data_IF_714492560434
#
_entry.id   IF_714492560434
#
_cell.length_a   1.000
_cell.length_b   1.000
_cell.length_c   1.000
_cell.angle_alpha   90.00
_cell.angle_beta   90.00
_cell.angle_gamma   90.00
#
_symmetry.space_group_name_H-M   'P 1'
#
loop_
_entity.id
_entity.type
_entity.pdbx_description
1 polymer ?
#
# COMPACT_ATOMS: atom_id res chain seq x y z
N UNK A 1 21.90 -43.57 -35.77
CA UNK A 1 20.90 -42.68 -35.90
C UNK A 1 19.79 -42.59 -35.07
N UNK A 2 19.26 -44.07 -34.67
CA UNK A 2 17.92 -44.29 -33.36
C UNK A 2 18.34 -43.85 -32.21
N UNK A 3 19.54 -43.75 -31.57
CA UNK A 3 19.71 -42.96 -30.31
C UNK A 3 19.86 -41.65 -30.34
N UNK A 4 19.99 -41.39 -31.10
CA UNK A 4 20.05 -39.52 -31.25
C UNK A 4 18.71 -38.46 -31.46
N UNK A 5 17.74 -39.47 -32.25
CA UNK A 5 16.61 -39.15 -32.55
C UNK A 5 16.01 -39.28 -30.86
N UNK A 6 16.15 -40.41 -30.08
CA UNK A 6 15.68 -40.79 -28.83
C UNK A 6 15.77 -39.31 -27.78
N UNK A 7 17.22 -39.08 -27.82
CA UNK A 7 17.99 -37.62 -26.70
C UNK A 7 17.71 -36.46 -27.48
N UNK A 8 16.99 -36.08 -28.67
CA UNK A 8 16.09 -34.77 -29.23
C UNK A 8 15.08 -34.25 -29.01
N UNK A 9 14.16 -36.16 -29.04
CA UNK A 9 12.62 -36.19 -28.44
C UNK A 9 12.75 -36.06 -27.02
N UNK A 10 13.71 -36.71 -26.43
CA UNK A 10 13.56 -36.20 -24.59
C UNK A 10 14.09 -34.48 -24.35
N UNK A 11 14.55 -33.81 -24.56
CA UNK A 11 14.36 -32.44 -24.89
C UNK A 11 13.68 -31.22 -24.92
N UNK A 12 12.89 -31.77 -26.05
CA UNK A 12 11.78 -31.61 -26.53
C UNK A 12 10.57 -31.46 -25.93
N UNK A 13 10.46 -32.20 -25.11
CA UNK A 13 9.67 -32.69 -23.77
C UNK A 13 9.86 -31.78 -22.00
N UNK A 14 10.97 -31.25 -22.58
CA UNK A 14 11.47 -30.46 -21.38
C UNK A 14 11.20 -29.01 -21.05
N UNK A 15 10.39 -28.61 -22.20
CA UNK A 15 10.23 -27.18 -22.43
C UNK A 15 8.63 -26.57 -22.22
N UNK A 16 7.77 -27.55 -21.70
CA UNK A 16 6.44 -26.88 -21.70
C UNK A 16 6.07 -26.84 -19.90
N UNK A 17 6.99 -25.97 -19.25
CA UNK A 17 6.81 -25.34 -17.98
C UNK A 17 5.76 -24.06 -18.43
N UNK A 18 4.58 -23.99 -18.32
CA UNK A 18 3.62 -23.31 -18.66
C UNK A 18 3.98 -22.13 -17.62
N UNK A 19 4.91 -21.21 -17.44
CA UNK A 19 5.07 -20.01 -16.66
C UNK A 19 4.01 -19.51 -16.29
N UNK A 20 3.27 -20.00 -15.00
CA UNK A 20 2.30 -19.64 -14.36
C UNK A 20 1.71 -18.16 -14.22
N UNK A 21 0.60 -17.78 -15.23
CA UNK A 21 0.58 -16.28 -15.17
C UNK A 21 0.71 -15.54 -13.59
N UNK A 22 1.53 -14.40 -13.56
CA UNK A 22 1.99 -13.88 -12.59
C UNK A 22 0.74 -13.41 -11.79
N UNK A 23 0.61 -13.48 -10.35
CA UNK A 23 -0.74 -12.46 -9.68
C UNK A 23 -0.55 -11.26 -9.43
N UNK A 24 -1.50 -10.95 -9.20
CA UNK A 24 -1.64 -9.33 -8.96
C UNK A 24 -1.34 -9.04 -7.44
N UNK A 25 -0.94 -8.28 -7.26
CA UNK A 25 -0.94 -8.07 -5.95
C UNK A 25 -1.61 -6.96 -5.17
N UNK A 26 -2.82 -7.05 -4.31
CA UNK A 26 -3.25 -6.16 -3.39
C UNK A 26 -3.06 -5.91 -2.05
N UNK A 27 -2.04 -4.64 -1.41
CA UNK A 27 -1.54 -4.28 -0.22
C UNK A 27 -3.02 -3.27 0.41
N UNK A 28 -3.66 -3.92 1.42
CA UNK A 28 -4.98 -2.76 1.56
C UNK A 28 -4.30 -2.75 3.31
N UNK A 29 -3.47 -1.59 4.05
CA UNK A 29 -3.19 -1.24 4.72
C UNK A 29 -4.13 0.04 5.81
N UNK A 30 -4.58 -0.80 7.10
CA UNK A 30 -5.51 0.85 7.89
C UNK A 30 -4.60 0.79 8.81
N UNK A 31 -4.83 2.31 8.94
CA UNK A 31 -3.84 2.82 10.03
C UNK A 31 -4.18 3.06 11.51
N UNK A 32 -3.81 2.69 12.48
CA UNK A 32 -4.39 2.79 13.71
C UNK A 32 -5.56 1.64 13.90
N UNK A 33 -5.81 0.50 13.25
CA UNK A 33 -6.77 -0.20 13.53
C UNK A 33 -6.75 -1.23 14.36
N UNK A 34 -7.67 -1.61 15.46
CA UNK A 34 -7.67 -2.48 16.19
C UNK A 34 -8.20 -3.94 15.60
N UNK A 35 -7.59 -4.62 15.71
CA UNK A 35 -8.10 -6.27 15.22
C UNK A 35 -9.58 -6.36 15.61
N UNK A 36 -10.09 -6.28 16.94
CA UNK A 36 -11.10 -6.57 17.60
C UNK A 36 -11.95 -5.69 16.87
N UNK A 37 -12.40 -4.81 16.27
CA UNK A 37 -13.56 -3.91 15.55
C UNK A 37 -13.58 -4.90 14.34
N UNK A 38 -12.83 -6.04 13.89
CA UNK A 38 -13.05 -6.64 12.26
C UNK A 38 -13.95 -7.80 12.82
N UNK A 39 -14.72 -8.01 12.14
CA UNK A 39 -16.01 -9.21 12.32
C UNK A 39 -15.22 -10.40 12.59
N UNK A 40 -14.38 -10.74 11.19
CA UNK A 40 -13.60 -11.89 11.15
C UNK A 40 -12.72 -12.23 12.71
N UNK A 41 -12.60 -11.19 13.45
CA UNK A 41 -11.76 -11.28 14.55
C UNK A 41 -12.71 -11.11 16.05
N UNK A 42 -14.00 -11.66 15.40
CA UNK A 42 -14.65 -11.51 16.42
C UNK A 42 -15.77 -10.13 16.99
N UNK A 43 -15.21 -8.55 16.28
CA UNK A 43 -15.44 -7.65 16.30
C UNK A 43 -17.31 -7.91 16.45
N UNK A 44 -17.96 -6.89 17.22
CA UNK A 44 -19.39 -6.59 16.80
C UNK A 44 -19.68 -5.07 16.90
N UNK A 45 -18.54 -4.26 17.28
CA UNK A 45 -19.18 -3.22 17.71
C UNK A 45 -19.48 -2.34 15.85
N UNK A 46 -18.44 -2.82 15.04
CA UNK A 46 -18.51 -2.29 13.62
C UNK A 46 -18.55 -3.34 12.48
N UNK A 47 -19.43 -3.09 11.60
CA UNK A 47 -19.67 -3.63 10.57
C UNK A 47 -18.63 -3.87 9.83
N UNK A 48 -18.13 -4.92 8.89
CA UNK A 48 -17.03 -5.30 8.30
C UNK A 48 -17.03 -6.23 7.05
N UNK A 49 -17.69 -6.63 6.35
CA UNK A 49 -18.37 -7.67 5.35
C UNK A 49 -17.70 -7.91 4.54
N UNK A 50 -17.06 -6.58 4.28
CA UNK A 50 -16.16 -7.29 3.01
C UNK A 50 -14.66 -7.57 3.46
N UNK A 51 -13.53 -6.72 4.65
CA UNK A 51 -12.79 -7.75 5.51
C UNK A 51 -13.55 -9.00 5.92
N UNK A 52 -14.39 -9.41 6.33
CA UNK A 52 -14.38 -10.57 6.59
C UNK A 52 -14.96 -11.60 5.56
N UNK A 53 -15.24 -10.97 4.34
CA UNK A 53 -15.10 -12.12 3.26
C UNK A 53 -13.87 -12.17 2.84
N UNK A 54 -13.27 -11.46 3.19
CA UNK A 54 -11.77 -12.02 2.42
C UNK A 54 -11.00 -12.81 3.64
N UNK A 55 -11.05 -12.80 4.85
CA UNK A 55 -10.81 -13.57 5.95
C UNK A 55 -11.64 -15.08 6.00
N UNK A 56 -12.91 -15.16 5.29
CA UNK A 56 -13.28 -16.20 5.22
C UNK A 56 -12.96 -17.24 3.59
N UNK A 57 -12.62 -16.64 2.59
CA UNK A 57 -12.18 -16.97 1.39
C UNK A 57 -10.92 -17.58 1.03
N UNK A 58 -9.86 -16.55 2.73
CA UNK A 58 -8.68 -16.41 2.39
C UNK A 58 -7.73 -17.04 3.90
N UNK A 59 -6.81 -16.72 4.21
CA UNK A 59 -6.33 -16.88 5.19
C UNK A 59 -6.54 -15.32 6.20
N UNK A 60 -6.67 -15.89 7.90
CA UNK A 60 -6.49 -15.37 9.01
C UNK A 60 -5.52 -15.20 10.13
N UNK A 61 -4.91 -14.71 10.35
CA UNK A 61 -3.37 -14.57 10.86
C UNK A 61 -3.90 -14.23 12.38
N UNK A 62 -4.37 -15.35 13.04
CA UNK A 62 -4.39 -15.47 14.31
C UNK A 62 -3.63 -14.58 15.72
N UNK A 63 -2.41 -14.99 15.24
CA UNK A 63 -1.22 -14.43 15.75
C UNK A 63 -0.10 -13.41 14.77
N UNK A 64 -0.40 -12.16 14.41
CA UNK A 64 0.18 -11.47 13.71
C UNK A 64 0.60 -9.85 14.51
N UNK A 65 1.72 -9.83 14.42
CA UNK A 65 2.41 -8.94 15.26
C UNK A 65 3.28 -7.73 14.45
N UNK A 66 2.47 -6.42 14.46
CA UNK A 66 3.52 -5.11 14.07
C UNK A 66 4.97 -5.06 15.13
N UNK A 67 5.68 -5.49 13.95
CA UNK A 67 7.53 -5.25 14.41
C UNK A 67 7.77 -4.06 15.16
N UNK A 68 7.17 -3.19 15.24
CA UNK A 68 7.00 -1.65 16.18
C UNK A 68 5.57 -1.15 16.10
N UNK A 69 5.53 -0.68 17.42
CA UNK A 69 3.81 0.38 17.60
C UNK A 69 3.29 1.58 17.49
N UNK A 70 4.83 1.81 16.59
CA UNK A 70 4.81 3.37 15.60
C UNK A 70 5.10 3.96 14.00
N UNK A 71 4.67 4.22 13.40
CA UNK A 71 3.69 4.27 12.06
C UNK A 71 5.11 4.58 11.21
N UNK A 72 6.38 5.49 11.49
CA UNK A 72 7.54 5.27 9.89
C UNK A 72 7.91 3.94 10.64
N UNK A 73 8.51 3.32 11.99
CA UNK A 73 9.60 2.30 11.91
C UNK A 73 8.71 0.64 11.11
N UNK A 74 7.43 0.90 11.61
CA UNK A 74 6.24 -0.05 11.15
C UNK A 74 6.13 -0.08 9.28
N UNK A 75 6.17 0.87 9.29
CA UNK A 75 6.03 1.10 7.70
C UNK A 75 7.31 0.64 6.93
N UNK A 76 8.27 0.81 7.55
CA UNK A 76 9.73 1.27 6.81
C UNK A 76 9.61 -0.82 6.85
N UNK A 77 9.58 -1.00 7.63
CA UNK A 77 9.53 -2.77 8.06
C UNK A 77 8.59 -3.41 6.99
N UNK A 78 7.54 -3.32 6.61
CA UNK A 78 6.51 -3.55 5.63
C UNK A 78 7.18 -3.47 4.13
N UNK A 79 7.70 -2.11 3.92
CA UNK A 79 8.05 -2.01 2.73
C UNK A 79 9.63 -2.56 2.27
N UNK A 80 10.40 -2.49 3.45
CA UNK A 80 11.36 -3.31 2.95
C UNK A 80 11.85 -4.79 3.51
N UNK A 81 10.76 -5.15 3.76
CA UNK A 81 11.05 -6.98 4.88
C UNK A 81 12.25 -6.63 5.38
N UNK A 82 12.62 -5.90 6.56
CA UNK A 82 13.45 -5.71 7.30
C UNK A 82 13.13 -5.40 8.99
N UNK A 83 13.45 -5.57 9.88
CA UNK A 83 13.47 -4.55 11.25
C UNK A 83 13.42 -3.63 11.25
N UNK A 84 12.94 -2.56 11.83
CA UNK A 84 13.15 -1.28 12.14
C UNK A 84 14.77 -0.90 12.60
N UNK A 85 15.21 -1.98 13.05
CA UNK A 85 16.35 -1.92 13.53
C UNK A 85 18.03 -1.36 12.28
N UNK A 86 17.23 -2.60 11.24
CA UNK A 86 17.99 -2.66 9.92
C UNK A 86 17.62 -1.53 8.65
N UNK A 87 16.90 -0.76 9.38
CA UNK A 87 16.74 0.16 8.44
C UNK A 87 16.92 2.05 9.24
N UNK A 88 17.14 2.50 8.52
CA UNK A 88 17.74 4.17 9.33
C UNK A 88 16.24 4.68 9.83
N UNK A 89 15.00 3.87 9.55
CA UNK A 89 13.77 4.44 10.39
C UNK A 89 13.23 3.66 11.51
N UNK A 90 13.93 4.76 12.91
CA UNK A 90 13.75 3.98 14.34
C UNK A 90 12.81 4.98 14.96
N UNK A 91 12.11 5.97 14.13
CA UNK A 91 11.50 6.97 14.67
C UNK A 91 10.49 7.87 13.67
N UNK A 92 9.13 8.21 14.21
CA UNK A 92 8.70 8.73 13.21
C UNK A 92 9.47 10.25 12.52
N UNK A 93 9.27 10.71 11.42
CA UNK A 93 9.73 12.04 10.61
C UNK A 93 10.87 11.32 9.87
N UNK A 94 11.30 10.06 10.44
CA UNK A 94 12.94 9.95 9.94
C UNK A 94 12.51 9.65 8.24
N UNK A 95 13.28 9.84 7.32
CA UNK A 95 12.97 9.49 5.97
C UNK A 95 13.57 8.07 5.69
N UNK A 96 12.98 7.08 4.84
CA UNK A 96 13.46 5.57 4.00
C UNK A 96 14.69 6.36 3.54
N UNK A 97 15.86 5.65 4.05
CA UNK A 97 17.09 5.61 3.60
C UNK A 97 17.37 5.20 1.91
N UNK A 98 17.99 5.55 0.93
CA UNK A 98 18.48 5.34 -0.58
C UNK A 98 18.88 4.52 -0.72
N UNK A 99 19.72 3.47 -0.23
CA UNK A 99 20.41 2.09 -0.22
C UNK A 99 18.64 1.47 0.40
N UNK A 100 17.59 1.33 0.67
CA UNK A 100 16.47 0.41 1.24
C UNK A 100 15.93 0.31 0.22
N UNK A 101 15.68 -0.87 -0.78
CA UNK A 101 14.63 -1.47 -1.80
C UNK A 101 13.47 -1.70 -1.07
N UNK A 102 12.51 -1.18 -1.98
CA UNK A 102 11.25 -1.68 -1.67
C UNK A 102 11.07 -3.03 -2.08
N UNK A 103 9.87 -3.99 -1.48
CA UNK A 103 9.59 -4.88 -2.29
C UNK A 103 8.51 -4.20 -3.58
N UNK A 104 8.31 -3.13 -3.49
CA UNK A 104 7.31 -2.40 -4.90
C UNK A 104 8.66 -2.29 -6.13
N UNK A 105 10.25 -2.07 -5.82
CA UNK A 105 11.14 -1.95 -6.78
C UNK A 105 11.19 -2.94 -7.44
N UNK A 106 11.14 -4.23 -6.37
CA UNK A 106 11.53 -5.29 -6.80
C UNK A 106 10.51 -5.96 -7.68
N UNK A 107 9.52 -5.60 -7.33
CA UNK A 107 8.03 -5.52 -8.19
C UNK A 107 8.21 -5.40 -9.96
N UNK A 108 8.36 -3.71 -9.41
CA UNK A 108 8.50 -3.03 -10.86
C UNK A 108 9.97 -3.47 -11.59
N UNK A 109 10.72 -4.26 -11.21
CA UNK A 109 12.24 -4.80 -11.91
C UNK A 109 11.81 -6.02 -12.76
N UNK A 110 10.54 -6.78 -12.21
CA UNK A 110 9.89 -8.18 -12.69
C UNK A 110 8.66 -7.68 -13.27
N UNK A 111 8.60 -6.48 -13.77
CA UNK A 111 7.74 -5.68 -15.22
C UNK A 111 6.65 -5.30 -14.18
N UNK A 112 6.05 -5.33 -13.48
CA UNK A 112 4.62 -5.27 -12.77
C UNK A 112 4.35 -3.75 -12.58
N UNK A 113 3.58 -3.25 -12.83
CA UNK A 113 2.95 -1.65 -13.24
C UNK A 113 2.38 -1.70 -11.31
N UNK A 114 3.11 -0.39 -10.96
CA UNK A 114 3.20 -0.16 -9.43
C UNK A 114 2.41 1.04 -9.10
N UNK A 115 1.61 0.72 -8.06
CA UNK A 115 0.91 2.41 -7.68
C UNK A 115 1.22 2.20 -5.95
N UNK A 116 0.39 3.52 -5.84
CA UNK A 116 0.14 3.82 -4.14
C UNK A 116 -0.82 4.63 -4.00
N UNK A 117 -1.65 4.63 -2.85
CA UNK A 117 -2.68 5.32 -2.54
C UNK A 117 -2.51 5.66 -0.85
N UNK A 118 -2.23 6.39 -0.52
CA UNK A 118 -2.64 7.13 1.00
C UNK A 118 -0.96 7.52 1.76
N UNK A 119 -1.84 7.29 3.06
CA UNK A 119 -0.79 7.62 3.61
C UNK A 119 0.95 6.87 3.56
N UNK A 120 1.95 7.57 3.30
CA UNK A 120 3.13 6.78 3.33
C UNK A 120 4.55 6.83 3.97
N UNK A 121 4.41 8.14 4.90
CA UNK A 121 5.32 8.38 6.25
C UNK A 121 6.99 8.07 6.23
N UNK A 122 7.31 7.74 5.32
CA UNK A 122 8.90 7.12 4.85
C UNK A 122 9.45 8.15 4.44
N UNK A 123 8.89 9.58 4.00
CA UNK A 123 9.55 11.02 3.72
C UNK A 123 9.96 11.88 4.28
N UNK A 124 10.36 11.85 5.25
CA UNK A 124 10.40 13.11 6.33
C UNK A 124 9.11 13.84 7.24
N UNK A 125 9.81 15.20 6.90
CA UNK A 125 8.85 15.85 7.96
C UNK A 125 7.78 16.72 7.06
N UNK A 126 7.13 16.45 5.51
CA UNK A 126 6.71 17.29 4.98
C UNK A 126 5.13 16.75 5.13
N UNK A 127 4.18 17.84 5.30
CA UNK A 127 2.82 17.48 5.37
C UNK A 127 2.17 18.08 4.45
N UNK A 128 1.18 18.05 3.91
CA UNK A 128 0.83 16.63 3.57
C UNK A 128 1.83 15.81 2.24
N UNK A 129 2.87 16.67 1.81
CA UNK A 129 3.30 16.10 0.61
C UNK A 129 3.04 14.80 0.04
N UNK A 130 2.17 15.68 -1.15
CA UNK A 130 1.60 14.86 -1.83
C UNK A 130 2.82 14.34 -3.29
N UNK A 131 2.74 13.14 -4.03
CA UNK A 131 3.48 12.50 -4.64
C UNK A 131 4.75 12.63 -4.60
N UNK A 132 5.70 12.39 -3.82
CA UNK A 132 6.79 12.05 -2.88
C UNK A 132 7.83 12.20 -4.35
N UNK A 133 8.72 12.67 -4.74
CA UNK A 133 9.81 13.16 -5.87
C UNK A 133 10.36 11.54 -5.87
N UNK A 134 11.10 11.23 -4.74
CA UNK A 134 11.26 9.81 -5.06
C UNK A 134 9.90 8.54 -4.53
N UNK A 135 9.94 7.99 -5.98
CA UNK A 135 8.99 7.14 -5.98
C UNK A 135 8.76 5.78 -5.20
N UNK A 136 10.04 5.46 -4.16
CA UNK A 136 10.08 4.38 -3.79
C UNK A 136 9.96 2.60 -4.39
N UNK A 137 10.20 2.97 -5.94
CA UNK A 137 9.24 1.77 -6.84
C UNK A 137 8.13 1.80 -7.26
N UNK A 138 7.18 2.67 -6.58
CA UNK A 138 5.96 2.75 -6.98
C UNK A 138 5.61 3.71 -8.23
N UNK A 139 5.41 3.12 -10.29
CA UNK A 139 5.36 3.88 -10.96
C UNK A 139 4.48 5.63 -10.91
N UNK A 140 3.06 4.90 -10.66
CA UNK A 140 1.81 5.61 -9.91
C UNK A 140 2.08 6.35 -8.23
N UNK A 141 2.91 7.07 -7.73
CA UNK A 141 2.55 8.13 -6.78
C UNK A 141 2.04 8.93 -6.17
N UNK A 142 1.12 9.54 -7.64
CA UNK A 142 0.17 10.82 -7.37
C UNK A 142 -0.60 11.05 -6.01
N UNK A 143 -0.92 9.93 -5.66
CA UNK A 143 -1.96 9.45 -4.31
C UNK A 143 -1.40 9.70 -3.04
N UNK A 144 -0.07 9.12 -3.14
CA UNK A 144 0.95 9.24 -2.00
C UNK A 144 1.18 10.35 -1.00
N UNK A 145 0.94 10.85 0.11
CA UNK A 145 0.74 11.46 0.64
C UNK A 145 1.79 11.38 1.80
N UNK A 146 2.70 11.80 2.70
CA UNK A 146 3.73 11.73 3.38
C UNK A 146 3.04 11.47 4.98
N UNK A 147 2.82 11.83 5.17
CA UNK A 147 1.81 12.34 6.62
C UNK A 147 0.81 13.30 6.97
N UNK A 148 -0.10 12.91 7.69
CA UNK A 148 -1.57 13.57 8.57
C UNK A 148 -2.55 12.45 8.53
N UNK A 149 -3.63 12.74 9.32
CA UNK A 149 -4.54 11.80 9.36
C UNK A 149 -5.99 12.56 8.83
N UNK A 150 -5.95 12.97 7.48
CA UNK A 150 -6.93 13.99 6.56
C UNK A 150 -8.53 13.07 6.85
N UNK A 151 -9.34 14.09 6.68
CA UNK A 151 -10.44 13.30 6.82
C UNK A 151 -11.16 13.92 5.27
N UNK A 152 -10.84 15.14 5.30
CA UNK A 152 -11.40 15.66 3.92
C UNK A 152 -10.68 16.10 2.83
N UNK A 153 -10.85 15.74 1.82
CA UNK A 153 -9.93 16.49 0.83
C UNK A 153 -11.08 17.82 -0.19
N UNK A 154 -10.28 18.79 -0.71
CA UNK A 154 -10.71 19.58 -1.39
C UNK A 154 -9.86 19.34 -2.85
N UNK A 155 -10.11 19.75 -4.55
CA UNK A 155 -9.38 19.71 -5.13
C UNK A 155 -9.24 21.09 -6.06
N UNK A 156 -8.06 20.96 -6.42
CA UNK A 156 -7.53 22.04 -7.53
C UNK A 156 -7.04 21.57 -8.51
N UNK A 157 -6.92 22.50 -9.83
CA UNK A 157 -6.17 22.21 -10.70
C UNK A 157 -4.41 21.45 -10.55
N UNK A 158 -3.76 21.78 -9.16
CA UNK A 158 -2.99 21.31 -9.35
C UNK A 158 -3.00 19.47 -8.40
N UNK A 159 -4.35 19.14 -8.45
CA UNK A 159 -4.37 17.93 -7.35
C UNK A 159 -5.29 17.80 -6.31
N UNK A 160 -5.30 16.90 -5.44
CA UNK A 160 -5.43 17.12 -3.80
C UNK A 160 -4.97 17.64 -2.97
N UNK A 161 -5.99 18.26 -2.55
CA UNK A 161 -5.41 19.29 -0.94
C UNK A 161 -6.51 18.86 0.13
N UNK A 162 -5.81 19.50 1.43
CA UNK A 162 -6.53 19.70 2.51
C UNK A 162 -8.09 20.54 2.80
N UNK A 163 -9.07 19.64 2.71
CA UNK A 163 -10.24 20.32 2.99
C UNK A 163 -10.69 20.73 3.91
N UNK A 164 -10.23 20.76 5.39
CA UNK A 164 -10.98 20.96 6.36
C UNK A 164 -9.60 22.04 7.39
N UNK A 165 -10.39 22.91 7.49
CA UNK A 165 -9.04 23.85 8.56
C UNK A 165 -10.11 24.32 9.24
N UNK A 166 -9.04 24.74 11.11
CA UNK A 166 -9.78 25.34 11.51
C UNK A 166 -9.88 26.66 11.93
N UNK A 167 -10.52 27.37 12.72
CA UNK A 167 -10.71 28.90 12.84
C UNK A 167 -9.86 29.84 12.74
N UNK A 168 -8.31 29.04 12.74
CA UNK A 168 -7.20 29.78 12.59
C UNK A 168 -6.26 29.69 11.11
N UNK A 169 -6.66 28.97 10.51
CA UNK A 169 -6.64 28.34 8.96
C UNK A 169 -5.46 27.41 8.98
N UNK A 170 -5.06 26.98 9.79
CA UNK A 170 -4.29 25.71 9.80
C UNK A 170 -5.26 24.48 9.58
N UNK A 171 -4.96 23.83 8.74
CA UNK A 171 -4.96 22.45 8.56
C UNK A 171 -5.98 21.28 9.76
N UNK A 172 -6.63 20.89 9.98
CA UNK A 172 -7.48 19.86 11.01
C UNK A 172 -7.66 18.36 10.54
N UNK A 173 -8.34 18.00 11.37
CA UNK A 173 -8.73 16.24 10.76
C UNK A 173 -10.31 16.53 10.91
N UNK A 174 -10.93 17.28 10.72
CA UNK A 174 -12.56 17.48 10.85
C UNK A 174 -12.87 16.46 10.16
N UNK A 175 -14.31 15.97 9.93
CA UNK A 175 -14.66 15.22 9.07
C UNK A 175 -16.23 16.04 8.05
N UNK A 176 -16.16 17.43 8.78
CA UNK A 176 -17.65 18.38 8.81
C UNK A 176 -17.60 18.89 7.43
N UNK A 177 -18.68 17.88 6.75
CA UNK A 177 -19.15 18.00 5.59
C UNK A 177 -17.99 17.20 4.87
N UNK A 178 -17.82 16.76 4.81
CA UNK A 178 -17.23 15.10 3.67
C UNK A 178 -18.50 14.34 3.64
N UNK A 179 -18.45 14.49 2.20
CA UNK A 179 -18.68 12.71 1.55
C UNK A 179 -18.25 12.54 0.89
N UNK A 180 -19.11 11.07 0.19
CA UNK A 180 -18.23 10.05 -0.34
C UNK A 180 -17.11 10.59 -1.71
N UNK A 181 -17.97 11.86 -2.43
CA UNK A 181 -16.50 12.17 -3.01
C UNK A 181 -15.50 13.16 -2.36
N UNK A 182 -15.51 13.39 -1.19
CA UNK A 182 -14.13 14.24 -0.78
C UNK A 182 -14.06 13.77 0.82
N UNK A 183 -14.92 12.85 1.26
CA UNK A 183 -13.87 11.41 2.57
C UNK A 183 -12.58 11.00 1.62
N UNK A 184 -11.61 11.68 2.41
CA UNK A 184 -10.48 10.67 2.11
C UNK A 184 -10.20 9.02 2.03
N UNK A 185 -10.74 8.36 2.67
CA UNK A 185 -10.85 6.91 2.55
C UNK A 185 -11.67 6.95 0.82
N UNK A 186 -12.70 7.34 1.32
CA UNK A 186 -13.46 6.75 0.10
C UNK A 186 -12.72 7.56 -1.63
N UNK A 187 -12.25 8.67 -1.34
CA UNK A 187 -11.62 9.05 -2.77
C UNK A 187 -10.11 8.52 -2.80
N UNK A 188 -9.49 7.65 -1.50
CA UNK A 188 -7.94 7.00 -2.08
C UNK A 188 -8.56 5.63 -2.80
N UNK A 189 -9.69 4.92 -2.40
CA UNK A 189 -9.95 3.74 -3.00
C UNK A 189 -10.70 4.24 -4.14
N UNK A 190 -11.24 4.63 -4.44
CA UNK A 190 -11.92 4.96 -5.77
C UNK A 190 -10.31 5.08 -6.94
N UNK A 191 -9.38 6.43 -6.37
CA UNK A 191 -8.00 6.36 -7.34
C UNK A 191 -7.79 4.80 -7.31
N UNK A 192 -7.18 4.35 -6.38
CA UNK A 192 -6.82 2.79 -6.25
C UNK A 192 -7.65 1.84 -7.42
N UNK A 193 -8.89 1.97 -7.11
CA UNK A 193 -9.74 1.08 -8.39
C UNK A 193 -9.44 1.57 -9.56
N UNK A 194 -9.14 2.98 -9.94
CA UNK A 194 -8.77 3.66 -11.18
C UNK A 194 -7.71 3.08 -11.66
N UNK A 195 -6.64 2.85 -10.55
CA UNK A 195 -5.19 2.44 -11.35
C UNK A 195 -5.15 1.02 -11.27
N UNK A 196 -5.81 -0.01 -11.01
CA UNK A 196 -6.71 -1.61 -11.03
C UNK A 196 -7.17 -1.22 -12.46
N UNK A 197 -8.15 -0.46 -13.01
CA UNK A 197 -8.95 -0.81 -14.01
C UNK A 197 -8.17 -0.34 -15.01
N UNK A 198 -7.28 0.48 -14.93
CA UNK A 198 -6.26 1.06 -16.09
C UNK A 198 -5.48 -0.04 -16.57
N UNK A 199 -4.95 -0.89 -15.95
CA UNK A 199 -3.74 -1.81 -15.72
C UNK A 199 -3.96 -3.25 -15.90
N UNK A 200 -4.84 -3.41 -15.69
CA UNK A 200 -5.84 -4.80 -16.32
C UNK A 200 -5.20 -5.50 -17.36
#
# INVERSE_FOLDING_TARGET
>A
MKKLLTVLLLTALGQAISAAKPYNVLVIQTDEHHFKTLGCYGGKIVSTPNIDWIGKNGAIATSFYATTPVCSPSRAALVSGRYPQATPVTNNNIPLGDEIVTFAEVLRRKGYKTGYSGKWHLDGLGKPQWAPKRKFGFEDNRYMFNRGHWKKFAFSKAGPMIGSYNKRGTPDYKLNGADEHTFATDWLANQTINFINKNK
#
